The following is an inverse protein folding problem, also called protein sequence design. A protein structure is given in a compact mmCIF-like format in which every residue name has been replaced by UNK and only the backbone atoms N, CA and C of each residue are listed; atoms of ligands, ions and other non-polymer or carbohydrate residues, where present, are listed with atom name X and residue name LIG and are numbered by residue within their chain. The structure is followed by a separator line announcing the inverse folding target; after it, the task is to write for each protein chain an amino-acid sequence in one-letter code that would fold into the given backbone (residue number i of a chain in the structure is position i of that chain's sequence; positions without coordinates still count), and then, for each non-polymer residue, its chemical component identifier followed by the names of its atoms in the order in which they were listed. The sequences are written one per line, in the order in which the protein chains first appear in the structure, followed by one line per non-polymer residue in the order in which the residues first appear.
data_IF_216466115189
#
_entry.id   IF_216466115189
#
_cell.length_a   1.000
_cell.length_b   1.000
_cell.length_c   1.000
_cell.angle_alpha   90.00
_cell.angle_beta   90.00
_cell.angle_gamma   90.00
#
_symmetry.space_group_name_H-M   'P 1'
#
loop_
_entity.id
_entity.type
_entity.pdbx_description
1 polymer ?
#
# COMPACT_ATOMS: atom_id res chain seq x y z
N UNK A 1 -15.85 38.28 -29.22
CA UNK A 1 -16.43 37.04 -29.19
C UNK A 1 -15.05 36.13 -29.87
N UNK A 2 -14.23 35.74 -29.22
CA UNK A 2 -13.01 34.64 -29.82
C UNK A 2 -13.43 33.40 -29.20
N UNK A 3 -13.29 32.22 -30.01
CA UNK A 3 -13.12 31.23 -29.43
C UNK A 3 -12.09 30.86 -28.65
N UNK A 4 -11.99 30.13 -27.23
CA UNK A 4 -10.78 29.64 -27.01
C UNK A 4 -10.94 27.62 -27.48
N UNK A 5 -10.29 27.61 -28.43
CA UNK A 5 -10.03 26.47 -29.06
C UNK A 5 -9.06 25.47 -28.08
N UNK A 6 -10.36 24.27 -27.41
CA UNK A 6 -9.54 23.11 -26.81
C UNK A 6 -7.87 22.90 -27.16
N UNK A 7 -6.92 23.04 -26.63
CA UNK A 7 -5.86 22.05 -26.15
C UNK A 7 -5.87 21.26 -25.30
N UNK A 8 -6.86 19.78 -26.50
CA UNK A 8 -6.58 18.31 -26.30
C UNK A 8 -5.03 18.51 -26.14
N UNK A 9 -4.23 18.29 -24.49
CA UNK A 9 -3.10 17.71 -24.24
C UNK A 9 -2.84 15.78 -24.08
N UNK A 10 -3.19 15.37 -25.57
CA UNK A 10 -2.19 14.48 -25.66
C UNK A 10 -1.52 14.39 -24.83
N UNK A 11 -1.49 13.63 -23.52
CA UNK A 11 -0.28 12.66 -22.57
C UNK A 11 -0.19 11.18 -23.23
N UNK A 12 -0.44 11.36 -24.65
CA UNK A 12 0.39 9.97 -25.02
C UNK A 12 2.06 9.87 -24.80
N UNK A 13 2.69 9.08 -23.47
CA UNK A 13 3.68 8.62 -23.49
C UNK A 13 4.64 9.13 -22.44
N UNK A 14 4.40 8.85 -21.05
CA UNK A 14 5.56 8.84 -20.42
C UNK A 14 5.77 7.50 -18.96
N UNK A 15 6.10 6.55 -19.75
CA UNK A 15 6.31 4.94 -18.32
C UNK A 15 4.65 4.87 -17.86
N UNK A 16 4.19 4.18 -18.05
CA UNK A 16 3.96 2.78 -17.77
C UNK A 16 5.49 2.36 -17.20
N UNK A 17 5.67 2.25 -16.25
CA UNK A 17 6.74 1.18 -15.70
C UNK A 17 5.51 0.06 -16.05
N UNK A 18 5.61 -0.73 -17.01
CA UNK A 18 5.30 -2.31 -17.26
C UNK A 18 6.06 -3.05 -16.38
N UNK A 19 4.90 -3.24 -15.14
CA UNK A 19 4.78 -4.22 -14.49
C UNK A 19 5.20 -5.22 -14.72
N UNK A 20 6.12 -5.40 -15.75
CA UNK A 20 6.39 -6.98 -16.22
C UNK A 20 5.40 -8.11 -14.85
N UNK A 21 4.39 -8.97 -15.56
CA UNK A 21 3.89 -9.90 -14.41
C UNK A 21 4.82 -10.30 -13.74
N UNK A 22 4.97 -10.83 -12.60
CA UNK A 22 5.31 -11.60 -11.44
C UNK A 22 5.69 -12.55 -12.02
N UNK A 23 7.15 -13.62 -12.42
CA UNK A 23 6.97 -14.82 -12.73
C UNK A 23 7.23 -15.57 -11.65
N UNK A 24 6.72 -17.27 -12.03
CA UNK A 24 7.02 -18.38 -10.82
C UNK A 24 8.87 -18.30 -10.49
N UNK A 25 9.66 -18.07 -11.49
CA UNK A 25 10.98 -17.74 -11.65
C UNK A 25 11.53 -16.81 -10.78
N UNK A 26 11.14 -15.76 -10.60
CA UNK A 26 10.92 -14.49 -9.43
C UNK A 26 10.91 -14.85 -8.09
N UNK A 27 9.19 -15.37 -7.99
CA UNK A 27 9.02 -16.06 -6.87
C UNK A 27 10.08 -16.68 -6.17
N UNK A 28 10.44 -18.20 -6.76
CA UNK A 28 11.18 -18.92 -6.25
C UNK A 28 12.58 -18.41 -5.93
N UNK A 29 13.20 -17.53 -6.61
CA UNK A 29 14.15 -17.15 -6.62
C UNK A 29 14.22 -16.05 -5.18
N UNK A 30 13.17 -15.33 -5.28
CA UNK A 30 12.62 -14.69 -3.51
C UNK A 30 12.51 -15.69 -2.38
N UNK A 31 12.15 -16.73 -2.80
CA UNK A 31 11.40 -17.33 -1.93
C UNK A 31 12.92 -18.00 -1.29
N UNK A 32 13.91 -18.37 -1.97
CA UNK A 32 15.45 -18.80 -1.54
C UNK A 32 16.03 -18.00 -1.15
N UNK A 33 15.93 -16.86 -1.04
CA UNK A 33 16.68 -15.92 -0.04
C UNK A 33 16.71 -16.36 1.59
N UNK A 34 17.64 -16.11 2.13
CA UNK A 34 17.74 -17.24 3.45
C UNK A 34 16.75 -16.20 4.76
N UNK A 35 16.88 -14.66 4.54
CA UNK A 35 15.81 -13.46 5.50
C UNK A 35 14.52 -14.23 5.06
N UNK A 36 13.94 -14.21 3.84
CA UNK A 36 12.90 -14.82 3.24
C UNK A 36 12.35 -16.12 3.92
N UNK A 37 13.29 -16.96 3.94
CA UNK A 37 13.35 -18.00 4.64
C UNK A 37 12.24 -18.43 6.00
N UNK A 38 13.37 -17.24 6.12
CA UNK A 38 13.04 -17.16 8.11
C UNK A 38 11.88 -16.32 8.13
N UNK A 39 12.16 -15.19 7.38
CA UNK A 39 10.25 -14.55 7.86
C UNK A 39 9.27 -15.28 7.29
N UNK A 40 9.29 -16.18 6.77
CA UNK A 40 8.07 -17.02 6.20
C UNK A 40 7.79 -18.26 7.57
N UNK A 41 8.89 -18.43 8.36
CA UNK A 41 9.19 -19.32 9.27
C UNK A 41 8.67 -18.76 10.48
N UNK A 42 8.87 -17.77 10.66
CA UNK A 42 8.79 -16.84 12.00
C UNK A 42 8.23 -15.32 11.75
N UNK A 43 7.21 -15.64 10.83
CA UNK A 43 6.10 -14.40 10.67
C UNK A 43 5.49 -13.25 12.00
N UNK A 44 5.61 -13.87 12.89
CA UNK A 44 5.53 -13.11 13.94
C UNK A 44 6.39 -11.95 14.80
N UNK A 45 7.62 -11.87 13.82
CA UNK A 45 8.72 -10.61 14.20
C UNK A 45 8.60 -9.73 13.09
N UNK A 46 8.82 -8.29 13.77
CA UNK A 46 8.33 -7.17 13.14
C UNK A 46 9.56 -6.53 11.66
N UNK A 47 10.26 -7.95 11.93
CA UNK A 47 11.81 -7.84 10.99
C UNK A 47 11.29 -8.51 9.82
N UNK A 48 10.84 -9.87 10.14
CA UNK A 48 10.63 -10.95 9.47
C UNK A 48 9.17 -9.99 8.54
N UNK A 49 8.24 -9.40 8.81
CA UNK A 49 7.14 -8.68 8.21
C UNK A 49 7.58 -7.68 7.32
N UNK A 50 8.41 -7.01 7.87
CA UNK A 50 8.72 -5.79 6.79
C UNK A 50 10.35 -5.94 5.73
N UNK A 51 10.91 -7.12 6.62
CA UNK A 51 11.77 -7.34 5.67
C UNK A 51 11.19 -8.41 4.27
N UNK A 52 10.14 -9.08 4.79
CA UNK A 52 9.87 -9.76 3.87
C UNK A 52 8.84 -9.16 2.54
N UNK A 53 8.46 -7.82 3.19
CA UNK A 53 7.71 -7.22 2.38
C UNK A 53 8.28 -5.66 0.99
N UNK A 54 9.36 -5.44 1.96
CA UNK A 54 10.51 -4.67 1.05
C UNK A 54 11.66 -5.62 0.17
N UNK A 55 11.74 -7.35 0.67
CA UNK A 55 12.90 -7.40 0.44
C UNK A 55 13.84 -7.29 0.47
N UNK A 56 14.35 -6.49 1.94
CA UNK A 56 15.63 -6.63 2.12
C UNK A 56 15.88 -7.30 3.94
N UNK A 57 17.29 -7.62 3.55
CA UNK A 57 17.70 -8.05 5.16
C UNK A 57 17.84 -7.63 6.28
N UNK A 58 16.58 -7.20 7.31
CA UNK A 58 16.98 -6.47 8.86
C UNK A 58 18.50 -6.65 9.50
N UNK A 59 19.11 -7.64 9.10
CA UNK A 59 20.68 -8.14 9.55
C UNK A 59 21.48 -7.46 8.60
N UNK A 60 21.00 -7.23 7.05
CA UNK A 60 22.04 -6.27 6.45
C UNK A 60 22.46 -4.85 6.88
N UNK A 61 23.26 -4.20 7.22
CA UNK A 61 23.76 -2.72 8.02
C UNK A 61 23.72 -1.87 7.04
N UNK A 62 23.21 -2.64 5.45
CA UNK A 62 23.34 -1.77 4.32
C UNK A 62 22.10 -1.12 4.30
N UNK A 63 20.37 -1.95 4.88
CA UNK A 63 19.56 -2.04 5.12
C UNK A 63 18.84 -0.93 4.63
N UNK A 64 19.08 0.12 6.22
CA UNK A 64 18.87 1.81 6.15
C UNK A 64 19.41 2.89 5.03
N UNK A 65 20.26 2.38 4.16
CA UNK A 65 20.65 2.88 2.92
C UNK A 65 20.05 2.66 1.70
N UNK A 66 19.48 1.48 1.52
CA UNK A 66 18.81 0.35 0.63
C UNK A 66 17.16 1.42 0.71
N UNK A 67 16.57 1.54 2.01
CA UNK A 67 15.38 1.85 2.04
C UNK A 67 15.68 3.69 1.67
N UNK A 68 16.29 4.30 2.22
CA UNK A 68 16.56 5.63 2.55
C UNK A 68 16.52 6.14 0.78
N UNK A 69 17.28 5.52 -0.26
CA UNK A 69 17.29 5.32 -1.95
C UNK A 69 16.17 4.59 -2.16
N UNK A 70 15.03 3.97 -1.45
CA UNK A 70 14.05 3.63 -2.32
C UNK A 70 14.27 2.34 -3.42
N UNK A 71 15.38 1.55 -3.05
CA UNK A 71 15.88 0.48 -4.13
C UNK A 71 15.35 -0.60 -3.81
N UNK A 72 14.32 -0.72 -2.43
CA UNK A 72 13.58 -1.97 -2.58
C UNK A 72 12.09 -1.58 -3.54
N UNK A 73 11.93 -0.53 -4.00
CA UNK A 73 10.69 -0.22 -5.11
C UNK A 73 10.70 -0.78 -6.11
N UNK A 74 11.84 -0.61 -6.74
CA UNK A 74 12.34 -1.37 -7.95
C UNK A 74 12.67 -2.81 -8.29
N UNK A 75 12.68 -3.46 -6.66
CA UNK A 75 13.00 -4.82 -6.49
C UNK A 75 11.58 -5.59 -6.60
N UNK A 76 10.44 -4.70 -5.64
CA UNK A 76 9.57 -5.36 -4.86
C UNK A 76 8.20 -4.87 -5.63
N UNK A 77 7.97 -3.80 -6.57
CA UNK A 77 7.25 -3.41 -7.42
C UNK A 77 6.21 -4.35 -7.77
N UNK A 78 7.47 -5.29 -8.69
CA UNK A 78 6.32 -6.42 -9.54
C UNK A 78 5.43 -7.35 -8.38
N UNK A 79 6.32 -7.29 -7.37
CA UNK A 79 5.36 -8.37 -6.16
C UNK A 79 4.13 -7.85 -5.74
N UNK A 80 4.20 -6.18 -5.72
CA UNK A 80 3.13 -5.71 -4.87
C UNK A 80 1.82 -5.82 -5.68
N UNK A 81 2.26 -4.69 -7.28
CA UNK A 81 1.14 -4.73 -7.71
C UNK A 81 1.03 -5.90 -9.08
N UNK A 82 1.39 -7.00 -8.84
CA UNK A 82 0.73 -8.28 -9.70
C UNK A 82 0.11 -9.61 -8.70
N UNK A 83 -0.62 -10.03 -9.31
CA UNK A 83 -1.15 -11.39 -8.34
C UNK A 83 -0.49 -12.22 -9.17
N UNK A 84 -0.27 -13.00 -8.03
CA UNK A 84 0.16 -14.42 -8.54
C UNK A 84 0.36 -15.62 -7.01
N UNK A 85 -0.23 -16.60 -8.17
CA UNK A 85 -0.52 -17.60 -7.22
C UNK A 85 0.92 -18.35 -6.15
N UNK A 86 2.30 -18.06 -6.29
CA UNK A 86 3.06 -18.81 -5.66
C UNK A 86 3.59 -17.33 -4.56
N UNK A 87 3.84 -16.31 -4.95
CA UNK A 87 3.69 -15.60 -4.08
C UNK A 87 2.72 -14.66 -3.02
N UNK A 88 1.26 -15.37 -3.60
CA UNK A 88 0.31 -15.26 -2.45
C UNK A 88 0.25 -16.67 -1.40
N UNK A 89 1.24 -17.63 -1.88
CA UNK A 89 1.09 -19.02 -1.41
C UNK A 89 2.26 -18.23 0.12
N UNK A 90 3.05 -17.83 -0.21
CA UNK A 90 3.97 -17.04 0.55
C UNK A 90 3.75 -15.91 1.67
N UNK A 91 2.89 -15.37 1.47
CA UNK A 91 2.19 -14.22 1.91
C UNK A 91 0.92 -15.37 2.91
N UNK A 92 0.13 -16.01 2.55
CA UNK A 92 -0.11 -16.81 3.74
C UNK A 92 0.85 -17.20 5.02
N UNK A 93 1.99 -17.76 4.76
CA UNK A 93 2.37 -17.98 6.04
C UNK A 93 2.26 -16.56 6.95
N UNK A 94 2.07 -15.84 6.78
CA UNK A 94 1.74 -14.86 7.59
C UNK A 94 0.36 -14.29 8.19
N UNK A 95 -1.06 -15.26 7.30
CA UNK A 95 -2.17 -15.26 8.05
C UNK A 95 -2.65 -15.12 9.14
N UNK A 96 -1.62 -16.02 10.09
CA UNK A 96 -1.64 -15.67 11.51
C UNK A 96 -1.70 -14.75 12.65
N UNK A 97 -0.52 -13.98 11.88
CA UNK A 97 -0.36 -12.88 12.52
C UNK A 97 -0.77 -11.35 11.84
N UNK A 98 -1.23 -11.73 10.73
CA UNK A 98 -2.60 -10.56 10.28
C UNK A 98 -3.42 -10.49 11.21
N UNK A 99 -4.33 -11.89 11.41
CA UNK A 99 -5.26 -12.39 12.19
C UNK A 99 -5.05 -11.54 13.56
N UNK A 100 -3.74 -11.72 14.34
CA UNK A 100 -3.24 -10.81 15.39
C UNK A 100 -3.48 -9.30 15.50
N UNK A 101 -2.40 -8.77 14.39
CA UNK A 101 -3.31 -7.44 14.05
C UNK A 101 -4.55 -6.88 13.71
N UNK A 102 -5.05 -7.35 13.07
CA UNK A 102 -6.04 -7.33 12.36
C UNK A 102 -7.38 -7.21 14.13
N UNK A 103 -7.18 -8.15 15.06
CA UNK A 103 -8.09 -7.51 16.40
C UNK A 103 -7.26 -7.12 17.70
N UNK A 104 -6.26 -6.02 17.06
CA UNK A 104 -5.37 -5.34 18.12
C UNK A 104 -4.79 -6.33 18.97
N UNK A 105 -4.65 -7.69 18.82
CA UNK A 105 -3.86 -8.85 19.56
C UNK A 105 -2.37 -8.42 20.07
N UNK A 106 -1.27 -7.73 18.78
CA UNK A 106 0.05 -7.47 19.07
C UNK A 106 0.53 -6.09 19.94
N UNK A 107 0.53 -6.39 20.87
CA UNK A 107 0.07 -5.44 22.28
C UNK A 107 1.96 -4.88 22.86
N UNK A 108 2.80 -5.94 22.36
CA UNK A 108 4.02 -5.95 22.59
C UNK A 108 4.33 -4.51 22.37
N UNK A 109 5.62 -3.77 23.32
CA UNK A 109 5.92 -2.25 22.84
C UNK A 109 7.11 -2.32 21.32
N UNK A 110 7.28 -3.65 20.96
CA UNK A 110 7.95 -3.69 19.28
C UNK A 110 7.17 -3.07 18.46
N UNK A 111 5.67 -3.54 18.29
CA UNK A 111 4.48 -3.26 17.76
C UNK A 111 4.55 -1.66 17.72
N UNK A 112 4.34 -1.00 19.19
CA UNK A 112 3.57 -0.47 19.31
C UNK A 112 4.14 1.17 19.61
N UNK A 113 5.72 0.66 20.16
CA UNK A 113 6.51 2.12 20.24
C UNK A 113 7.24 2.45 19.26
N UNK A 114 7.59 1.82 18.06
CA UNK A 114 8.29 2.32 16.63
C UNK A 114 7.50 2.20 15.95
N UNK A 115 8.33 2.83 14.61
CA UNK A 115 7.59 3.19 13.40
C UNK A 115 7.56 2.12 12.43
N UNK A 116 8.83 1.32 12.80
CA UNK A 116 8.64 -0.59 12.11
C UNK A 116 8.06 -0.91 12.46
N UNK A 117 7.45 -0.95 13.59
CA UNK A 117 6.53 -1.98 14.52
C UNK A 117 5.12 -1.54 13.49
N UNK A 118 5.15 -0.64 13.65
CA UNK A 118 3.75 0.24 13.38
C UNK A 118 3.18 0.52 12.07
N UNK A 119 4.69 0.40 11.19
CA UNK A 119 4.76 -0.42 9.92
C UNK A 119 4.40 -1.81 9.05
N UNK A 120 4.72 -2.39 10.13
CA UNK A 120 4.87 -4.02 9.94
C UNK A 120 2.93 -4.10 10.21
N UNK A 121 2.40 -3.65 10.95
CA UNK A 121 0.93 -3.55 11.48
C UNK A 121 -0.09 -3.21 10.06
N UNK A 122 1.02 -2.17 9.56
CA UNK A 122 -0.12 -1.40 8.66
C UNK A 122 0.12 -2.58 7.35
N UNK A 123 1.43 -2.91 7.03
CA UNK A 123 1.73 -3.93 5.96
C UNK A 123 1.28 -4.96 5.83
N UNK A 124 0.81 -5.63 7.41
CA UNK A 124 -0.27 -6.82 7.35
C UNK A 124 -1.14 -6.70 7.56
N UNK A 125 -1.79 -5.81 7.81
CA UNK A 125 -3.42 -5.45 7.86
C UNK A 125 -4.15 -4.75 6.27
N UNK A 126 -3.51 -4.12 5.75
CA UNK A 126 -3.22 -3.48 4.46
C UNK A 126 -2.72 -4.61 3.39
N UNK A 127 -1.56 -4.93 3.12
CA UNK A 127 -0.72 -5.46 2.00
C UNK A 127 -0.61 -6.86 2.17
N UNK A 128 -0.31 -7.40 2.85
CA UNK A 128 -0.32 -9.16 3.16
C UNK A 128 -1.27 -9.39 3.13
N UNK A 129 -2.78 -9.01 3.39
CA UNK A 129 -3.95 -9.59 4.02
C UNK A 129 -4.62 -9.38 2.30
N UNK A 130 -4.33 -9.05 1.34
CA UNK A 130 -4.82 -8.56 0.49
C UNK A 130 -4.52 -9.81 -0.94
N UNK A 131 -2.64 -10.35 -0.49
CA UNK A 131 -2.43 -11.35 -0.81
C UNK A 131 -2.76 -12.65 -0.51
N UNK A 132 -2.47 -12.82 1.10
CA UNK A 132 -2.72 -14.21 1.62
C UNK A 132 -4.48 -14.26 1.73
N UNK A 133 -5.29 -13.51 1.70
CA UNK A 133 -6.52 -13.96 1.27
C UNK A 133 -6.96 -13.66 0.06
N UNK A 134 -6.63 -13.21 -1.18
CA UNK A 134 -6.66 -13.12 -2.54
C UNK A 134 -8.32 -13.43 -2.28
N UNK A 135 -9.40 -12.98 -2.94
CA UNK A 135 -10.61 -13.34 -4.10
C UNK A 135 -11.41 -13.66 -2.56
N UNK A 136 -11.14 -13.50 -1.15
CA UNK A 136 -12.07 -13.52 -0.02
C UNK A 136 -12.64 -12.61 0.43
N UNK A 137 -13.61 -12.40 1.61
CA UNK A 137 -13.75 -10.81 1.86
C UNK A 137 -12.57 -10.68 3.32
N UNK A 138 -11.94 -11.41 3.80
CA UNK A 138 -10.98 -11.40 4.25
C UNK A 138 -9.62 -10.59 4.19
N UNK A 139 -9.23 -10.32 2.94
CA UNK A 139 -8.58 -9.49 2.20
C UNK A 139 -8.97 -8.18 2.88
N UNK A 140 -10.30 -7.66 3.19
CA UNK A 140 -10.36 -6.46 2.86
C UNK A 140 -11.60 -6.36 4.29
N UNK A 141 -11.09 -6.84 5.08
CA UNK A 141 -11.67 -6.87 6.62
C UNK A 141 -11.15 -6.46 7.90
N UNK A 142 -9.58 -5.52 7.70
CA UNK A 142 -9.20 -5.03 8.47
C UNK A 142 -8.49 -3.48 7.69
N UNK A 143 -9.48 -3.19 6.51
CA UNK A 143 -9.05 -2.09 6.28
C UNK A 143 -9.20 -0.86 7.03
N UNK A 144 -9.81 -1.11 7.72
CA UNK A 144 -9.91 -0.40 9.14
C UNK A 144 -9.18 0.38 10.18
N UNK A 145 -8.29 -0.62 10.59
CA UNK A 145 -7.43 -0.89 11.39
C UNK A 145 -6.18 -0.42 10.52
N UNK A 146 -6.21 -0.33 9.06
CA UNK A 146 -4.97 -0.17 8.25
C UNK A 146 -5.24 1.47 8.54
N UNK A 147 -6.00 2.12 7.93
CA UNK A 147 -6.68 3.22 8.26
C UNK A 147 -6.29 3.82 8.99
N UNK A 148 -6.77 3.03 10.77
CA UNK A 148 -6.38 4.03 11.53
C UNK A 148 -4.72 4.39 11.88
N UNK A 149 -3.88 3.11 11.34
CA UNK A 149 -2.82 2.97 11.82
C UNK A 149 -1.98 4.09 10.85
N UNK A 150 -2.56 4.14 9.14
CA UNK A 150 -1.81 5.13 8.03
C UNK A 150 -2.28 6.59 8.43
N UNK A 151 -3.10 7.10 9.33
CA UNK A 151 -3.61 8.37 9.29
C UNK A 151 -2.78 8.44 10.66
N UNK A 152 -2.51 7.84 11.56
CA UNK A 152 -1.36 8.50 12.59
C UNK A 152 -0.26 8.32 12.49
N UNK A 153 0.68 7.72 11.12
CA UNK A 153 1.73 7.92 10.71
C UNK A 153 1.88 8.79 10.14
N UNK A 154 0.83 9.29 8.99
CA UNK A 154 1.05 10.62 8.13
C UNK A 154 0.97 11.59 9.19
N UNK A 155 0.25 11.83 10.57
CA UNK A 155 0.27 12.97 11.26
C UNK A 155 1.73 12.82 11.56
N UNK A 156 2.78 12.01 12.34
CA UNK A 156 3.78 12.20 12.51
C UNK A 156 4.57 12.49 10.92
N UNK A 157 4.42 11.87 9.49
CA UNK A 157 5.39 12.59 8.82
C UNK A 157 5.03 14.07 8.47
N UNK A 158 4.09 14.53 8.39
CA UNK A 158 3.53 15.74 8.36
C UNK A 158 3.92 16.77 9.41
N UNK A 159 4.64 16.14 10.86
CA UNK A 159 4.59 16.95 11.60
C UNK A 159 3.73 17.29 12.57
N UNK A 160 2.82 16.61 12.50
CA UNK A 160 1.08 17.22 13.13
C UNK A 160 0.80 16.64 14.60
N UNK A 161 1.78 15.85 14.68
CA UNK A 161 2.26 14.74 16.02
C UNK A 161 1.75 14.96 17.14
N UNK A 162 1.24 16.34 17.89
CA UNK A 162 1.11 16.77 18.78
C UNK A 162 0.45 16.22 20.21
N UNK A 163 -0.25 15.12 19.83
CA UNK A 163 -1.29 14.14 20.52
C UNK A 163 -0.88 12.83 20.23
N UNK A 164 0.04 12.13 19.72
CA UNK A 164 0.69 10.51 19.81
C UNK A 164 1.86 10.25 20.85
N UNK A 165 2.06 9.11 21.01
CA UNK A 165 3.52 8.93 21.90
C UNK A 165 4.57 8.59 20.76
N UNK A 166 5.41 9.34 21.39
CA UNK A 166 6.92 9.61 21.22
C UNK A 166 7.10 8.45 19.71
N UNK A 167 7.00 7.58 18.47
CA UNK A 167 7.15 6.59 17.95
C UNK A 167 8.72 7.23 17.93
N UNK A 168 9.47 5.66 18.09
CA UNK A 168 10.81 5.79 18.07
C UNK A 168 11.23 5.38 16.34
N UNK A 169 12.20 5.33 15.71
CA UNK A 169 12.87 5.17 14.76
C UNK A 169 12.51 6.31 13.42
N UNK A 170 13.08 5.72 12.30
CA UNK A 170 12.68 6.34 10.98
C UNK A 170 11.85 6.10 9.98
N UNK A 171 11.24 7.05 9.38
CA UNK A 171 10.21 7.29 8.19
C UNK A 171 10.93 6.63 6.87
N UNK A 172 11.34 6.10 6.26
CA UNK A 172 11.68 5.60 4.56
C UNK A 172 10.83 6.27 3.68
N UNK A 173 11.17 6.80 2.72
CA UNK A 173 10.54 6.60 1.14
C UNK A 173 9.25 5.72 1.09
N UNK A 174 10.16 4.19 1.40
CA UNK A 174 8.90 3.01 0.90
C UNK A 174 7.41 2.64 2.12
N UNK A 175 7.44 3.35 2.78
CA UNK A 175 7.01 3.38 4.34
C UNK A 175 5.93 4.20 4.13
N UNK A 176 6.32 5.93 3.58
CA UNK A 176 5.54 6.52 3.22
C UNK A 176 5.06 6.38 2.04
N UNK A 177 5.03 5.68 1.01
CA UNK A 177 4.48 4.72 0.27
C UNK A 177 3.54 4.06 0.57
N UNK A 178 3.77 3.50 1.53
CA UNK A 178 2.68 2.49 2.18
C UNK A 178 1.94 3.05 3.11
N UNK A 179 2.30 4.14 3.53
CA UNK A 179 0.75 5.12 4.43
C UNK A 179 0.08 5.36 3.81
N UNK A 180 0.46 6.09 2.23
CA UNK A 180 -0.25 6.71 1.64
C UNK A 180 -1.19 5.72 0.70
N UNK A 181 -0.78 4.74 0.54
CA UNK A 181 -1.79 3.82 0.24
C UNK A 181 -2.68 3.03 0.71
N UNK A 182 -2.83 3.13 2.69
CA UNK A 182 -3.71 3.06 3.29
C UNK A 182 -4.39 3.97 3.48
N UNK A 183 -3.99 5.34 3.10
CA UNK A 183 -5.06 6.19 3.22
C UNK A 183 -6.06 6.06 2.22
N UNK A 184 -5.57 5.66 0.50
CA UNK A 184 -6.40 5.43 -0.80
C UNK A 184 -7.56 4.58 0.06
N UNK A 185 -6.88 3.22 0.18
CA UNK A 185 -7.91 2.46 0.85
C UNK A 185 -8.88 2.57 1.52
N UNK A 186 -9.20 3.98 2.31
CA UNK A 186 -9.95 4.47 3.30
C UNK A 186 -11.52 4.94 1.73
N UNK A 187 -12.78 4.61 2.59
CA UNK A 187 -13.72 5.37 1.97
C UNK A 187 -14.20 6.63 2.77
N UNK A 188 -13.26 7.99 3.29
CA UNK A 188 -13.62 8.42 3.92
C UNK A 188 -12.96 9.61 3.16
N UNK A 189 -13.27 11.10 2.28
CA UNK A 189 -12.55 12.14 1.59
C UNK A 189 -11.44 12.58 2.00
N UNK A 190 -11.30 12.78 3.58
CA UNK A 190 -10.46 13.70 4.45
C UNK A 190 -9.05 12.78 4.27
N UNK A 191 -9.25 11.55 4.01
CA UNK A 191 -7.90 10.63 3.76
C UNK A 191 -7.39 10.43 2.74
N UNK A 192 -7.82 11.26 1.75
CA UNK A 192 -7.44 11.09 0.55
C UNK A 192 -6.74 13.24 0.06
N UNK A 193 -7.06 13.75 0.74
CA UNK A 193 -6.70 14.80 0.93
C UNK A 193 -5.17 14.49 1.75
N UNK A 194 -5.34 14.32 3.03
CA UNK A 194 -4.11 13.88 4.00
C UNK A 194 -2.88 12.68 2.96
N UNK A 195 -3.71 12.18 2.08
CA UNK A 195 -3.09 11.22 1.24
C UNK A 195 -1.68 12.03 -0.01
N UNK A 196 -2.49 12.82 -0.22
CA UNK A 196 -2.20 13.97 -1.21
C UNK A 196 -0.81 15.19 -0.62
N UNK A 197 -0.99 15.40 0.89
CA UNK A 197 -0.57 16.34 1.36
C UNK A 197 0.38 15.70 1.26
N UNK A 198 0.58 14.26 1.95
CA UNK A 198 1.75 12.81 2.09
C UNK A 198 2.45 13.23 1.20
N UNK A 199 1.93 12.79 -0.02
CA UNK A 199 2.80 12.74 -1.38
C UNK A 199 3.63 14.28 -1.61
N UNK A 200 2.85 15.13 -1.65
CA UNK A 200 3.77 16.66 -1.19
C UNK A 200 5.16 16.96 -0.72
N UNK A 201 4.70 16.15 0.24
CA UNK A 201 5.71 15.80 1.51
C UNK A 201 6.84 15.15 1.19
N UNK A 202 6.71 13.91 0.59
CA UNK A 202 7.36 13.02 0.12
C UNK A 202 8.61 13.36 -1.03
N UNK A 203 7.76 13.85 -1.86
CA UNK A 203 8.73 14.81 -2.97
C UNK A 203 9.79 16.03 -2.54
N UNK A 204 9.44 16.29 -1.53
CA UNK A 204 10.19 16.81 -0.41
C UNK A 204 11.55 16.29 0.01
N UNK A 205 11.33 15.14 1.41
CA UNK A 205 11.81 14.52 1.65
C UNK A 205 12.80 13.44 1.57
N UNK A 206 11.88 13.17 0.09
CA UNK A 206 12.96 11.72 -0.35
C UNK A 206 13.06 11.95 -1.86
N UNK A 207 13.87 12.67 -2.15
CA UNK A 207 13.84 13.04 -3.31
C UNK A 207 15.10 11.89 -4.46
N UNK A 208 14.98 11.08 -3.88
CA UNK A 208 15.52 10.12 -4.44
C UNK A 208 14.79 9.13 -5.20
N UNK A 209 13.79 9.03 -4.65
CA UNK A 209 12.66 8.76 -5.35
C UNK A 209 11.37 9.03 -5.89
N UNK A 210 11.65 10.58 -6.23
CA UNK A 210 10.84 11.25 -7.15
C UNK A 210 9.89 10.85 -8.56
N UNK A 211 11.09 10.09 -9.23
CA UNK A 211 10.35 9.27 -10.59
C UNK A 211 9.33 7.80 -10.24
N UNK A 212 9.54 7.66 -9.11
CA UNK A 212 8.06 6.87 -8.13
C UNK A 212 7.07 7.67 -7.53
N UNK A 213 7.70 8.70 -7.18
CA UNK A 213 6.39 9.82 -6.43
C UNK A 213 5.76 10.72 -7.57
N UNK A 214 6.09 10.61 -8.73
CA UNK A 214 5.36 11.32 -10.13
C UNK A 214 4.23 10.04 -10.67
N UNK A 215 4.37 8.85 -10.37
CA UNK A 215 4.26 7.02 -11.16
C UNK A 215 2.65 7.26 -9.45
N UNK A 216 3.16 7.54 -8.36
CA UNK A 216 1.80 7.64 -7.56
C UNK A 216 0.87 8.63 -7.38
N UNK A 217 1.10 9.96 -7.99
CA UNK A 217 -0.02 11.18 -7.57
C UNK A 217 -1.16 10.53 -9.05
N UNK A 218 -1.16 10.31 -10.21
CA UNK A 218 -2.08 9.83 -11.00
C UNK A 218 -3.17 8.95 -10.04
N UNK A 219 -2.27 7.45 -9.59
CA UNK A 219 -2.95 6.87 -8.91
C UNK A 219 -3.36 7.34 -7.53
N UNK A 220 -2.93 8.48 -6.95
CA UNK A 220 -3.17 8.82 -5.41
C UNK A 220 -4.97 9.68 -6.42
N UNK A 221 -4.80 10.48 -7.18
CA UNK A 221 -6.35 11.24 -7.65
C UNK A 221 -7.38 10.25 -8.38
N UNK A 222 -6.83 9.31 -9.14
CA UNK A 222 -7.68 8.34 -9.38
C UNK A 222 -8.33 7.62 -8.38
N UNK A 223 -8.26 7.56 -7.59
CA UNK A 223 -8.57 7.00 -6.14
C UNK A 223 -9.37 7.75 -5.41
N UNK A 224 -9.19 9.26 -5.51
CA UNK A 224 -9.62 10.10 -4.91
C UNK A 224 -11.23 10.64 -5.59
N UNK A 225 -10.83 10.42 -7.16
CA UNK A 225 -11.83 10.56 -8.17
C UNK A 225 -13.09 10.22 -7.61
N UNK A 226 -12.99 8.86 -7.57
CA UNK A 226 -13.96 7.78 -7.32
C UNK A 226 -14.46 7.77 -6.01
N UNK A 227 -14.15 8.24 -5.11
CA UNK A 227 -14.52 8.74 -3.40
C UNK A 227 -15.42 10.35 -3.80
N UNK A 228 -14.79 11.20 -4.73
CA UNK A 228 -15.31 12.15 -4.90
C UNK A 228 -16.66 12.03 -5.28
N UNK A 229 -16.99 11.10 -6.30
CA UNK A 229 -17.74 10.69 -7.03
C UNK A 229 -19.23 9.96 -6.32
N UNK A 230 -18.44 8.90 -5.51
CA UNK A 230 -19.62 8.18 -5.20
C UNK A 230 -19.68 7.96 -3.57
N UNK A 231 -18.47 8.51 -2.83
CA UNK A 231 -18.51 8.74 -1.21
C UNK A 231 -17.88 6.96 -1.16
N UNK A 232 -17.82 6.17 -1.83
CA UNK A 232 -17.39 4.98 -1.43
C UNK A 232 -16.84 4.36 -2.95
N UNK A 233 -16.10 2.54 -2.85
CA UNK A 233 -15.76 1.59 -3.69
C UNK A 233 -16.95 1.49 -4.08
N UNK A 234 -17.85 1.19 -5.18
CA UNK A 234 -18.89 0.72 -5.80
C UNK A 234 -18.05 -0.84 -5.76
N UNK A 235 -17.11 -1.39 -6.41
CA UNK A 235 -16.61 -2.62 -6.86
C UNK A 235 -16.60 -3.09 -5.42
N UNK A 236 -16.09 -3.01 -3.96
CA UNK A 236 -16.10 -3.74 -2.54
C UNK A 236 -17.86 -3.32 -2.52
N UNK A 237 -18.88 -3.37 -3.22
CA UNK A 237 -20.33 -2.81 -2.56
C UNK A 237 -20.44 -4.44 -2.23
N UNK A 238 -20.72 -5.35 -2.86
CA UNK A 238 -21.44 -7.02 -2.57
C UNK A 238 -20.58 -7.42 -1.84
N UNK A 239 -19.17 -7.78 -1.24
CA UNK A 239 -18.21 -7.95 -0.74
C UNK A 239 -18.92 -7.14 0.96
N UNK A 240 -19.13 -5.90 1.28
CA UNK A 240 -20.06 -5.03 2.57
C UNK A 240 -20.94 -5.34 2.51
N UNK A 241 -21.86 -6.30 1.89
CA UNK A 241 -22.98 -6.35 1.96
C UNK A 241 -23.98 -4.90 1.37
N UNK A 242 -23.46 -4.30 0.81
CA UNK A 242 -24.22 -3.27 0.15
C UNK A 242 -24.61 -3.65 -1.32
N UNK A 243 -25.69 -2.69 -1.60
CA UNK A 243 -26.24 -2.69 -2.95
C UNK A 243 -26.03 -1.36 -4.05
N UNK A 244 -25.61 -1.99 -5.10
CA UNK A 244 -25.48 -0.88 -6.14
C UNK A 244 -26.22 0.37 -6.99
N UNK A 245 -25.81 1.24 -6.78
CA UNK A 245 -27.17 2.76 -7.16
C UNK A 245 -26.84 2.05 -9.03
N UNK A 246 -27.50 2.30 -10.15
CA UNK A 246 -27.60 2.82 -10.87
C UNK A 246 -26.50 3.05 -11.45
N UNK A 247 -25.79 4.35 -11.24
CA UNK A 247 -24.68 5.09 -11.31
C UNK A 247 -23.58 4.26 -11.54
N UNK A 248 -23.16 3.77 -10.16
CA UNK A 248 -22.19 2.26 -9.64
C UNK A 248 -22.30 1.67 -10.52
N UNK A 249 -23.44 0.45 -11.28
CA UNK A 249 -23.56 -0.75 -12.12
C UNK A 249 -22.89 0.22 -13.55
N UNK A 250 -23.47 1.47 -13.57
CA UNK A 250 -22.68 1.73 -15.17
C UNK A 250 -21.11 2.38 -15.05
N UNK A 251 -20.95 2.28 -14.08
CA UNK A 251 -19.16 2.86 -13.62
C UNK A 251 -18.65 1.39 -13.84
N UNK A 252 -19.30 0.29 -12.68
CA UNK A 252 -18.42 -1.03 -12.87
C UNK A 252 -18.44 -1.60 -14.25
N UNK A 253 -19.34 -1.12 -15.28
CA UNK A 253 -19.83 -1.63 -16.45
C UNK A 253 -18.37 -1.31 -17.19
N UNK A 254 -18.28 0.17 -16.86
CA UNK A 254 -17.41 0.78 -18.11
C UNK A 254 -16.26 0.54 -18.36
N UNK A 255 -15.55 0.68 -19.91
CA UNK A 255 -14.53 0.26 -20.46
C UNK A 255 -13.19 0.76 -19.67
N UNK A 256 -13.50 2.00 -19.03
CA UNK A 256 -12.62 2.85 -18.30
C UNK A 256 -12.27 2.59 -16.53
N UNK A 257 -12.90 1.84 -16.65
CA UNK A 257 -12.68 1.54 -14.96
C UNK A 257 -11.13 0.59 -15.01
N UNK A 258 -10.76 1.80 -13.54
CA UNK A 258 -9.26 1.75 -13.43
C UNK A 258 -8.91 0.26 -12.81
N UNK A 259 -8.00 -0.54 -13.39
CA UNK A 259 -7.13 -1.42 -13.25
C UNK A 259 -6.64 -2.20 -11.73
N UNK A 260 -6.86 -1.01 -11.06
CA UNK A 260 -7.43 -1.42 -9.29
C UNK A 260 -8.19 -2.14 -8.92
N UNK A 261 -9.25 -1.34 -9.84
CA UNK A 261 -11.01 -1.94 -8.82
C UNK A 261 -10.69 -2.62 -10.04
N UNK A 262 -10.50 -3.22 -11.03
CA UNK A 262 -11.04 -4.89 -11.60
C UNK A 262 -9.83 -5.62 -11.11
N UNK A 263 -9.01 -5.52 -10.40
CA UNK A 263 -7.92 -6.22 -9.46
C UNK A 263 -8.64 -7.16 -7.90
N UNK A 264 -9.29 -6.04 -7.53
CA UNK A 264 -10.12 -6.42 -6.50
C UNK A 264 -11.49 -6.59 -6.51
N UNK A 265 -11.93 -7.12 -7.46
CA UNK A 265 -13.28 -7.07 -7.89
C UNK A 265 -13.68 -8.80 -7.21
#
# INVERSE_FOLDING_TARGET
MMRLSQQILLFTGCCCTMVFGLTSAAVKRFASLPFVRDAVTNPREVTSVLGFFYGVDYQDPTTPSILRKGDCVNKMASFWYSSHKDYDKLCRSFSPVIREAGKSELVEDVWNASIDGKMAQLILTDQLSRNAFRGSNEAFQYDDIAVSIARNLSQKALGNAEKEPMLEGELYGPYVCNIMVGLMHSENLSDHEVCLELLDWAVAEAPEMNDWWDQQRPFALDHKEVIDRFGRYPHRNTKKGRENTPEEMKWLASDDLPTWAKSQS
#
